data_IF_785743587341
#
_entry.id   IF_785743587341
#
_cell.length_a   1.000
_cell.length_b   1.000
_cell.length_c   1.000
_cell.angle_alpha   90.00
_cell.angle_beta   90.00
_cell.angle_gamma   90.00
#
_symmetry.space_group_name_H-M   'P 1'
#
loop_
_entity.id
_entity.type
_entity.pdbx_description
1 polymer ?
#
# COMPACT_ATOMS: atom_id res chain seq x y z
N UNK A 1 2.78 -40.17 10.27
CA UNK A 1 2.01 -40.78 10.94
C UNK A 1 1.38 -41.88 9.82
N UNK A 2 1.30 -41.64 8.47
CA UNK A 2 0.84 -42.56 7.82
C UNK A 2 1.81 -43.97 7.11
N UNK A 3 3.07 -43.45 7.28
CA UNK A 3 4.19 -44.29 6.98
C UNK A 3 4.37 -45.95 8.39
N UNK A 4 3.96 -45.27 9.28
CA UNK A 4 3.95 -46.31 10.51
C UNK A 4 3.03 -47.42 10.52
N UNK A 5 1.66 -47.06 10.41
CA UNK A 5 0.24 -48.05 10.14
C UNK A 5 0.58 -48.93 8.52
N UNK A 6 1.60 -48.37 7.52
CA UNK A 6 1.53 -48.83 6.52
C UNK A 6 2.22 -50.30 6.71
N UNK A 7 3.41 -49.83 7.70
CA UNK A 7 4.16 -51.34 7.32
C UNK A 7 4.00 -52.27 8.96
N UNK A 8 3.03 -51.57 9.75
CA UNK A 8 2.22 -52.97 10.49
C UNK A 8 0.93 -53.75 9.37
N UNK A 9 0.40 -53.02 8.60
CA UNK A 9 -0.59 -53.69 7.74
C UNK A 9 -0.29 -54.17 6.46
N UNK A 10 0.14 -55.56 6.47
CA UNK A 10 0.58 -56.07 5.14
C UNK A 10 -0.40 -56.22 4.41
N UNK A 11 -1.08 -55.48 3.51
CA UNK A 11 -2.08 -55.28 2.56
C UNK A 11 -1.43 -55.26 1.36
N UNK A 12 -0.65 -56.43 0.75
CA UNK A 12 -0.35 -56.80 -0.65
C UNK A 12 -1.89 -57.08 -1.21
N UNK A 13 -2.00 -55.82 -1.92
CA UNK A 13 -3.43 -55.94 -2.99
C UNK A 13 -2.36 -56.87 -4.30
N UNK A 14 -2.91 -57.83 -4.61
CA UNK A 14 -2.24 -58.39 -5.62
C UNK A 14 -3.32 -58.00 -6.96
N UNK A 15 -3.17 -57.45 -7.83
CA UNK A 15 -3.57 -56.92 -8.59
C UNK A 15 -2.83 -57.26 -10.51
N UNK A 16 -3.45 -58.09 -11.13
CA UNK A 16 -3.38 -58.94 -11.95
C UNK A 16 -2.58 -58.11 -13.10
N UNK A 17 -1.84 -58.36 -14.24
CA UNK A 17 -0.76 -58.14 -14.80
C UNK A 17 -1.57 -57.06 -16.14
N UNK A 18 -2.42 -57.43 -16.35
CA UNK A 18 -3.04 -56.35 -17.74
C UNK A 18 -4.18 -55.19 -16.41
N UNK A 19 -4.63 -55.39 -15.55
CA UNK A 19 -5.05 -54.22 -14.87
C UNK A 19 -3.89 -53.61 -14.47
N UNK A 20 -2.64 -53.42 -14.08
CA UNK A 20 -1.43 -52.48 -13.94
C UNK A 20 -1.23 -51.79 -14.99
N UNK A 21 -1.34 -51.89 -16.28
CA UNK A 21 -0.75 -51.05 -17.53
C UNK A 21 -2.21 -50.42 -17.67
N UNK A 22 -3.29 -50.34 -17.40
CA UNK A 22 -4.57 -49.58 -17.46
C UNK A 22 -4.50 -48.78 -16.60
N UNK A 23 -4.53 -48.87 -15.23
CA UNK A 23 -3.95 -48.04 -13.79
C UNK A 23 -3.05 -47.24 -13.75
N UNK A 24 -1.72 -47.60 -14.12
CA UNK A 24 -0.95 -47.04 -14.53
C UNK A 24 -1.29 -45.81 -15.54
N UNK A 25 -1.63 -45.85 -16.93
CA UNK A 25 -2.17 -44.88 -17.65
C UNK A 25 -3.16 -43.73 -16.77
N UNK A 26 -4.29 -43.98 -16.01
CA UNK A 26 -4.67 -43.09 -15.49
C UNK A 26 -4.10 -42.77 -14.85
N UNK A 27 -3.07 -43.29 -13.88
CA UNK A 27 -2.19 -42.28 -12.79
C UNK A 27 -1.14 -40.77 -13.77
N UNK A 28 -1.18 -41.32 -15.14
CA UNK A 28 -0.36 -40.65 -15.62
C UNK A 28 -1.59 -39.31 -16.49
N UNK A 29 -2.66 -39.96 -16.88
CA UNK A 29 -3.54 -38.76 -16.81
C UNK A 29 -3.96 -37.90 -16.02
N UNK A 30 -4.13 -38.41 -14.73
CA UNK A 30 -4.52 -37.74 -13.31
C UNK A 30 -3.31 -36.48 -13.64
N UNK A 31 -1.97 -36.98 -13.07
CA UNK A 31 -0.83 -36.19 -12.88
C UNK A 31 -0.48 -34.88 -13.95
N UNK A 32 -1.24 -35.47 -15.22
CA UNK A 32 -1.30 -34.33 -16.04
C UNK A 32 -2.22 -33.40 -16.17
N UNK A 33 -3.36 -33.76 -15.54
CA UNK A 33 -4.54 -33.16 -14.99
C UNK A 33 -3.67 -32.29 -14.00
N UNK A 34 -3.33 -32.70 -13.10
CA UNK A 34 -3.16 -31.73 -12.12
C UNK A 34 -1.85 -31.12 -12.13
N UNK A 35 -1.21 -31.64 -12.71
CA UNK A 35 0.04 -30.63 -13.28
C UNK A 35 -0.56 -28.81 -14.05
N UNK A 36 -0.98 -29.68 -14.49
CA UNK A 36 -2.02 -28.12 -15.73
C UNK A 36 -3.19 -27.47 -14.81
N UNK A 37 -3.41 -27.97 -13.34
CA UNK A 37 -4.35 -27.11 -12.72
C UNK A 37 -2.99 -26.65 -11.61
N UNK A 38 -1.69 -26.34 -11.04
CA UNK A 38 -0.84 -26.36 -10.66
C UNK A 38 -0.52 -24.81 -11.28
N UNK A 39 -0.46 -25.20 -12.90
CA UNK A 39 0.30 -24.09 -14.10
C UNK A 39 -0.72 -23.02 -14.02
N UNK A 40 -2.15 -23.34 -14.11
CA UNK A 40 -3.05 -22.42 -13.93
C UNK A 40 -3.08 -21.50 -12.67
N UNK A 41 -2.77 -22.15 -11.48
CA UNK A 41 -2.46 -21.43 -10.03
C UNK A 41 -1.13 -20.49 -9.84
N UNK A 42 -0.76 -20.99 -10.56
CA UNK A 42 0.96 -20.49 -10.63
C UNK A 42 0.74 -19.08 -11.96
N UNK A 43 0.13 -19.27 -12.87
CA UNK A 43 -0.29 -17.73 -13.62
C UNK A 43 -1.15 -16.95 -12.69
N UNK A 44 -2.56 -17.09 -12.30
CA UNK A 44 -2.97 -16.77 -11.28
C UNK A 44 -2.54 -16.16 -10.07
N UNK A 45 -1.46 -16.84 -9.88
CA UNK A 45 -1.07 -16.27 -8.52
C UNK A 45 0.17 -15.19 -8.94
N UNK A 46 0.64 -15.04 -10.22
CA UNK A 46 1.69 -14.14 -10.69
C UNK A 46 1.37 -12.69 -11.19
N UNK A 47 -0.05 -13.19 -12.00
CA UNK A 47 -0.64 -12.23 -12.55
C UNK A 47 -1.29 -11.41 -11.00
N UNK A 48 -2.05 -12.11 -9.94
CA UNK A 48 -2.92 -11.43 -9.20
C UNK A 48 -2.15 -10.81 -8.22
N UNK A 49 -0.96 -11.21 -7.96
CA UNK A 49 -0.05 -10.60 -7.34
C UNK A 49 0.90 -9.23 -7.88
N UNK A 50 0.83 -9.46 -9.22
CA UNK A 50 1.86 -8.54 -9.62
C UNK A 50 1.01 -6.89 -9.56
N UNK A 51 -0.96 -6.93 -9.95
CA UNK A 51 -1.82 -6.54 -9.87
C UNK A 51 -2.07 -5.45 -8.35
N UNK A 52 -2.00 -6.97 -7.43
CA UNK A 52 -2.39 -6.63 -5.72
C UNK A 52 -1.05 -5.72 -5.65
N UNK A 53 -0.12 -5.52 -5.83
CA UNK A 53 1.34 -4.82 -5.49
C UNK A 53 1.36 -3.37 -5.84
N UNK A 54 1.13 -3.51 -7.53
CA UNK A 54 0.88 -2.23 -7.89
C UNK A 54 -0.59 -1.58 -7.55
N UNK A 55 -1.46 -1.64 -7.29
CA UNK A 55 -2.55 -1.37 -6.53
C UNK A 55 -2.26 -1.14 -5.21
N UNK A 56 -1.88 -1.92 -4.12
CA UNK A 56 -1.37 -1.57 -2.81
C UNK A 56 -0.28 -0.47 -2.65
N UNK A 57 0.20 -0.06 -3.51
CA UNK A 57 1.58 1.05 -4.20
C UNK A 57 1.03 2.23 -4.81
N UNK A 58 -0.42 2.34 -5.40
CA UNK A 58 -0.86 3.28 -5.54
C UNK A 58 -1.67 4.02 -4.24
N UNK A 59 -2.48 2.97 -3.64
CA UNK A 59 -3.05 3.10 -2.50
C UNK A 59 -2.01 4.34 -1.13
N UNK A 60 -1.09 3.57 -1.38
CA UNK A 60 -0.26 3.76 -0.16
C UNK A 60 0.47 5.33 -0.45
N UNK A 61 0.56 5.25 -2.18
CA UNK A 61 1.50 7.01 -2.81
C UNK A 61 0.25 8.20 -2.29
N UNK A 62 -0.79 7.56 -2.45
CA UNK A 62 -2.39 8.30 -2.62
C UNK A 62 -1.94 8.70 -0.99
N UNK A 63 -2.09 7.96 -0.51
CA UNK A 63 -1.82 8.39 1.52
C UNK A 63 -0.86 9.19 1.73
N UNK A 64 0.46 9.01 1.35
CA UNK A 64 1.53 9.82 1.31
C UNK A 64 1.37 10.90 0.92
N UNK A 65 0.87 11.47 -0.16
CA UNK A 65 0.16 12.66 -0.78
C UNK A 65 -0.87 13.12 -0.56
N UNK A 66 -1.26 12.93 0.65
CA UNK A 66 -2.52 13.72 1.28
C UNK A 66 -2.01 13.47 2.29
N UNK A 67 -1.05 13.50 2.89
CA UNK A 67 -0.09 13.59 4.01
C UNK A 67 0.85 14.71 3.95
N UNK A 68 1.29 14.70 2.45
CA UNK A 68 2.40 15.66 2.67
C UNK A 68 1.45 17.08 2.21
N UNK A 69 0.55 17.02 1.74
CA UNK A 69 -0.69 18.18 1.46
C UNK A 69 -0.45 19.10 2.66
N UNK A 70 -1.06 17.88 3.66
CA UNK A 70 -0.97 18.41 5.12
C UNK A 70 -0.13 19.01 5.77
N UNK A 71 0.95 18.41 5.26
CA UNK A 71 2.33 18.82 5.89
C UNK A 71 2.79 20.16 4.83
N UNK A 72 2.21 20.64 3.82
CA UNK A 72 2.58 21.39 3.12
C UNK A 72 1.97 23.04 3.62
N UNK A 73 0.93 22.33 3.60
CA UNK A 73 -0.32 23.08 4.56
C UNK A 73 0.00 23.76 5.63
N UNK A 74 0.53 23.07 6.64
CA UNK A 74 0.31 22.93 8.08
C UNK A 74 2.01 24.33 8.76
N UNK A 75 3.23 23.71 6.97
CA UNK A 75 4.24 24.83 7.01
C UNK A 75 4.46 26.53 6.83
N UNK A 76 3.41 26.24 5.64
CA UNK A 76 2.83 27.46 5.19
C UNK A 76 2.21 28.43 6.17
N UNK A 77 1.33 28.01 6.82
CA UNK A 77 0.19 28.75 7.42
C UNK A 77 1.64 29.23 8.81
N UNK A 78 2.77 28.19 9.19
CA UNK A 78 3.52 28.18 10.47
C UNK A 78 4.29 29.57 9.88
N UNK A 79 4.99 29.90 8.71
CA UNK A 79 5.49 30.77 7.77
C UNK A 79 4.86 31.80 7.65
N UNK A 80 3.40 32.35 7.24
CA UNK A 80 2.92 33.16 7.83
C UNK A 80 2.86 34.18 9.09
N UNK A 81 2.11 32.74 10.06
CA UNK A 81 2.24 33.67 11.37
C UNK A 81 3.41 33.87 12.42
N UNK A 82 4.74 33.52 11.33
CA UNK A 82 5.55 34.08 12.04
C UNK A 82 6.10 35.91 11.31
N UNK A 83 5.70 35.79 9.84
CA UNK A 83 5.62 37.06 9.59
C UNK A 83 4.61 38.01 10.17
N UNK A 84 3.46 37.59 10.73
CA UNK A 84 2.65 38.14 11.46
C UNK A 84 3.60 39.06 12.62
N UNK A 85 4.01 38.04 12.94
CA UNK A 85 4.50 38.67 14.40
C UNK A 85 5.96 39.93 14.17
N UNK A 86 6.54 39.73 12.83
CA UNK A 86 7.20 40.98 12.65
C UNK A 86 6.29 42.42 12.31
N UNK A 87 5.12 42.60 12.32
CA UNK A 87 4.12 43.68 11.60
C UNK A 87 4.01 44.34 12.79
N UNK A 88 4.31 45.34 13.09
CA UNK A 88 4.00 46.72 13.65
C UNK A 88 3.36 48.00 12.71
N UNK A 89 2.27 47.61 12.54
CA UNK A 89 1.94 48.72 11.72
C UNK A 89 1.29 49.96 12.45
N UNK A 90 1.82 51.34 11.90
CA UNK A 90 1.32 51.92 13.13
C UNK A 90 1.27 52.18 14.96
N UNK A 91 2.22 51.68 15.74
CA UNK A 91 2.30 51.52 17.27
C UNK A 91 1.44 50.59 17.60
N UNK A 92 0.70 49.64 16.87
CA UNK A 92 -0.19 48.97 17.54
C UNK A 92 0.69 47.68 17.89
N UNK A 93 0.94 47.69 18.97
CA UNK A 93 2.04 46.04 19.10
C UNK A 93 0.67 45.01 19.89
N UNK A 94 1.07 44.24 19.12
CA UNK A 94 0.06 43.11 19.42
C UNK A 94 0.62 42.68 21.30
N UNK A 95 -0.14 42.74 22.38
CA UNK A 95 -0.07 42.72 23.74
C UNK A 95 0.52 41.21 23.04
N UNK A 96 1.48 41.08 24.78
CA UNK A 96 2.67 39.68 24.98
C UNK A 96 1.70 38.62 24.79
N UNK A 97 0.82 38.70 25.45
CA UNK A 97 0.19 37.13 25.44
C UNK A 97 -0.43 36.34 24.12
N UNK A 98 -1.29 37.54 23.37
CA UNK A 98 -1.19 37.37 21.75
C UNK A 98 -0.04 36.59 20.99
N UNK A 99 1.05 37.34 21.20
CA UNK A 99 2.37 36.93 20.46
C UNK A 99 2.81 36.00 21.56
N UNK A 100 2.60 35.10 22.61
CA UNK A 100 2.94 33.83 23.08
C UNK A 100 1.86 33.14 22.84
N UNK A 101 0.74 33.05 22.52
CA UNK A 101 -0.16 32.18 22.12
C UNK A 101 0.66 32.07 20.57
N UNK A 102 0.76 32.85 19.60
CA UNK A 102 1.49 32.64 18.29
C UNK A 102 2.26 31.80 18.18
N UNK A 103 3.60 32.39 19.45
CA UNK A 103 4.67 31.27 19.31
C UNK A 103 4.23 29.79 19.69
N UNK A 104 3.55 29.46 20.95
CA UNK A 104 3.06 28.16 20.99
C UNK A 104 2.34 27.39 19.87
N UNK A 105 1.53 28.21 18.91
CA UNK A 105 0.59 27.67 17.73
C UNK A 105 1.91 26.88 17.38
N UNK A 106 2.71 28.07 16.12
CA UNK A 106 4.06 27.08 15.55
C UNK A 106 4.76 26.55 16.09
N UNK A 107 5.03 26.29 17.29
CA UNK A 107 5.78 25.33 17.24
C UNK A 107 4.92 24.01 17.74
N UNK A 108 4.06 24.57 17.97
CA UNK A 108 2.78 23.00 17.99
C UNK A 108 2.83 22.52 16.23
N UNK A 109 2.59 23.50 15.80
CA UNK A 109 2.02 23.71 13.46
C UNK A 109 3.40 22.51 13.30
N UNK A 110 4.57 23.06 13.51
CA UNK A 110 5.95 22.77 13.64
C UNK A 110 6.07 21.15 13.67
N UNK A 111 5.87 21.27 14.78
CA UNK A 111 6.12 19.56 15.60
C UNK A 111 5.04 18.42 14.94
N UNK A 112 3.72 18.83 14.57
CA UNK A 112 2.78 18.18 13.82
C UNK A 112 3.45 17.69 12.98
N UNK A 113 3.81 18.89 11.97
CA UNK A 113 4.31 18.81 10.79
C UNK A 113 5.30 17.81 10.60
N UNK A 114 6.31 17.78 11.34
CA UNK A 114 7.93 17.31 11.33
C UNK A 114 7.37 16.02 11.57
N UNK A 115 6.60 15.66 12.92
CA UNK A 115 5.82 14.16 12.95
C UNK A 115 5.00 13.52 12.25
N UNK A 116 3.92 14.45 11.47
CA UNK A 116 3.59 13.77 10.35
C UNK A 116 4.59 13.14 9.29
N UNK A 117 5.47 14.03 8.89
CA UNK A 117 6.68 14.00 8.02
C UNK A 117 7.58 12.54 8.13
N UNK A 118 7.69 12.53 9.49
CA UNK A 118 8.91 11.32 9.55
C UNK A 118 8.25 10.34 9.80
N UNK A 119 7.15 10.02 10.27
CA UNK A 119 6.12 8.66 10.50
C UNK A 119 5.80 8.29 9.12
N UNK A 120 5.23 9.63 8.24
CA UNK A 120 4.15 8.86 7.02
C UNK A 120 5.98 8.32 6.06
N UNK A 121 7.17 8.86 6.09
CA UNK A 121 8.32 8.37 5.35
C UNK A 121 8.91 7.25 5.72
N UNK A 122 8.57 6.94 7.29
CA UNK A 122 9.23 5.99 7.97
C UNK A 122 8.28 4.75 7.48
N UNK A 123 6.90 4.83 7.48
CA UNK A 123 6.30 4.06 7.65
C UNK A 123 5.92 3.65 5.56
N UNK A 124 5.85 4.18 5.04
CA UNK A 124 5.86 4.37 3.73
C UNK A 124 6.83 3.44 3.31
N UNK A 125 8.41 3.54 3.77
CA UNK A 125 9.79 2.53 3.09
C UNK A 125 9.15 1.23 3.43
N UNK A 126 8.87 1.31 4.78
CA UNK A 126 8.60 -0.14 5.63
C UNK A 126 7.65 -0.76 4.65
N UNK A 127 6.64 -0.04 4.83
CA UNK A 127 5.72 -1.06 3.49
C UNK A 127 6.20 -1.15 2.35
N UNK A 128 6.75 -0.39 1.98
CA UNK A 128 7.19 -0.40 0.22
C UNK A 128 8.07 -1.87 0.47
N UNK A 129 9.06 -1.79 1.36
CA UNK A 129 9.89 -2.99 1.69
C UNK A 129 9.12 -4.35 1.75
N UNK A 130 8.16 -3.89 2.65
CA UNK A 130 7.59 -5.39 2.63
C UNK A 130 6.66 -6.22 1.50
N UNK A 131 5.94 -5.39 0.78
CA UNK A 131 5.32 -5.79 -0.81
C UNK A 131 5.81 -6.16 -1.33
N UNK A 132 7.01 -5.69 -1.38
CA UNK A 132 8.21 -5.75 -2.46
C UNK A 132 8.71 -7.40 -2.48
N UNK A 133 9.28 -7.29 -0.52
CA UNK A 133 9.70 -8.52 -0.40
C UNK A 133 8.56 -9.82 -0.03
N UNK A 134 7.25 -10.04 -0.50
CA UNK A 134 6.37 -10.41 -0.45
C UNK A 134 6.26 -11.00 -2.80
N UNK A 135 5.96 -9.35 -2.87
CA UNK A 135 6.14 -10.17 -4.71
C UNK A 135 7.32 -11.08 -4.77
N UNK A 136 8.51 -10.45 -4.25
CA UNK A 136 9.42 -11.37 -4.90
C UNK A 136 9.73 -12.90 -3.84
N UNK A 137 8.98 -12.76 -3.42
CA UNK A 137 8.84 -14.58 -2.50
C UNK A 137 7.73 -15.09 -2.96
N UNK A 138 6.24 -14.66 -3.43
CA UNK A 138 5.10 -15.73 -4.53
C UNK A 138 5.83 -16.34 -5.89
N UNK A 139 6.15 -15.16 -6.49
CA UNK A 139 6.89 -14.95 -7.53
C UNK A 139 7.97 -16.53 -7.78
N UNK A 140 8.87 -16.71 -6.93
CA UNK A 140 9.87 -17.42 -6.58
C UNK A 140 9.50 -19.00 -5.94
N UNK A 141 8.28 -18.60 -5.14
CA UNK A 141 7.26 -20.14 -4.99
C UNK A 141 6.61 -20.26 -5.98
N UNK A 142 6.10 -19.39 -7.04
CA UNK A 142 5.55 -20.12 -8.04
C UNK A 142 6.38 -20.57 -9.30
N UNK A 143 7.22 -20.00 -9.50
CA UNK A 143 8.50 -20.76 -10.81
C UNK A 143 9.03 -21.98 -9.93
N UNK A 144 9.50 -21.78 -8.58
CA UNK A 144 9.84 -23.40 -8.19
C UNK A 144 9.07 -24.68 -8.13
N UNK A 145 7.42 -24.22 -7.94
CA UNK A 145 6.65 -25.14 -7.96
C UNK A 145 6.04 -25.58 -9.38
N UNK A 146 6.26 -24.43 -10.45
CA UNK A 146 6.23 -24.85 -11.79
C UNK A 146 7.46 -25.84 -11.93
N UNK A 147 8.58 -25.67 -11.91
CA UNK A 147 9.70 -26.09 -12.38
C UNK A 147 9.58 -27.38 -12.08
N UNK A 148 9.52 -27.78 -10.71
CA UNK A 148 8.98 -28.84 -9.76
C UNK A 148 8.07 -30.04 -10.43
N UNK A 149 7.16 -29.41 -10.67
CA UNK A 149 6.02 -30.18 -11.08
C UNK A 149 6.13 -30.29 -12.52
N UNK A 150 6.43 -29.76 -13.69
CA UNK A 150 7.08 -30.50 -15.31
C UNK A 150 8.40 -31.45 -14.72
N UNK A 151 9.49 -30.84 -14.14
CA UNK A 151 10.32 -31.89 -14.06
C UNK A 151 9.63 -33.60 -13.49
N UNK A 152 8.98 -33.39 -11.85
CA UNK A 152 8.47 -34.09 -11.58
C UNK A 152 7.05 -35.33 -12.99
N UNK A 153 6.58 -34.65 -13.83
CA UNK A 153 5.95 -35.11 -14.62
C UNK A 153 7.11 -36.09 -15.75
N UNK A 154 8.18 -35.25 -15.81
CA UNK A 154 9.55 -35.90 -16.89
C UNK A 154 9.64 -37.51 -16.40
N UNK A 155 10.53 -37.03 -14.80
CA UNK A 155 10.82 -38.01 -13.93
C UNK A 155 9.72 -39.47 -13.90
N UNK A 156 7.89 -38.98 -14.00
CA UNK A 156 7.03 -39.96 -13.93
C UNK A 156 7.06 -40.92 -15.11
N UNK A 157 7.36 -40.14 -16.12
CA UNK A 157 7.94 -41.44 -17.86
C UNK A 157 8.86 -42.19 -18.10
N UNK A 158 9.78 -41.44 -17.18
CA UNK A 158 11.32 -42.20 -17.41
C UNK A 158 11.28 -43.27 -16.23
N UNK A 159 10.66 -42.90 -15.48
CA UNK A 159 10.33 -43.84 -14.25
C UNK A 159 11.28 -44.43 -12.84
N UNK A 160 12.72 -43.46 -13.06
CA UNK A 160 13.49 -43.36 -11.99
C UNK A 160 12.63 -43.32 -10.80
N UNK A 161 13.23 -44.50 -9.92
CA UNK A 161 12.63 -44.48 -8.53
C UNK A 161 13.31 -43.85 -7.42
N UNK A 162 14.55 -43.38 -7.73
CA UNK A 162 15.32 -42.76 -6.24
C UNK A 162 14.81 -41.12 -6.60
N UNK A 163 14.85 -40.67 -7.81
CA UNK A 163 14.51 -39.43 -8.16
C UNK A 163 12.94 -38.48 -7.58
N UNK A 164 11.92 -40.02 -7.62
CA UNK A 164 10.59 -39.94 -7.78
C UNK A 164 10.38 -39.60 -6.23
N UNK A 165 11.46 -40.37 -5.15
CA UNK A 165 11.33 -40.17 -3.35
C UNK A 165 12.07 -38.82 -3.17
N UNK A 166 12.98 -38.45 -3.25
CA UNK A 166 13.56 -37.01 -3.62
C UNK A 166 12.42 -35.88 -3.48
N UNK A 167 11.87 -36.26 -4.91
CA UNK A 167 11.01 -35.51 -5.24
C UNK A 167 9.40 -35.38 -4.55
N UNK A 168 8.93 -36.30 -3.84
CA UNK A 168 8.06 -36.75 -3.28
C UNK A 168 8.62 -35.44 -1.79
N UNK A 169 9.91 -35.97 -0.99
CA UNK A 169 9.89 -34.95 0.39
C UNK A 169 9.94 -33.60 -0.39
N UNK A 170 10.67 -33.11 -1.42
CA UNK A 170 10.89 -31.72 -1.72
C UNK A 170 9.50 -30.77 -1.92
N UNK A 171 8.71 -31.77 -2.38
CA UNK A 171 7.00 -31.41 -2.77
C UNK A 171 6.18 -31.51 -1.77
N UNK A 172 6.53 -32.13 -0.56
CA UNK A 172 6.10 -32.12 0.93
C UNK A 172 6.34 -30.28 1.59
N UNK A 173 7.98 -30.39 1.65
CA UNK A 173 8.04 -29.26 1.78
C UNK A 173 7.48 -27.91 1.76
N UNK A 174 7.35 -27.40 0.14
CA UNK A 174 6.31 -26.70 -0.78
C UNK A 174 5.05 -26.40 -0.11
N UNK A 175 4.46 -27.75 -0.08
CA UNK A 175 2.99 -27.66 0.29
C UNK A 175 2.86 -27.35 1.55
N UNK A 176 3.77 -27.69 2.32
CA UNK A 176 3.62 -26.46 3.59
C UNK A 176 3.82 -25.28 3.37
N UNK A 177 4.85 -24.92 3.04
CA UNK A 177 4.74 -23.01 2.90
C UNK A 177 4.25 -22.31 2.14
N UNK A 178 3.45 -23.31 0.53
CA UNK A 178 2.36 -22.66 0.23
C UNK A 178 0.47 -22.91 1.14
N UNK A 179 0.64 -23.09 2.09
CA UNK A 179 -0.19 -23.44 2.60
C UNK A 179 -0.54 -22.49 4.04
N UNK A 180 1.57 -21.75 4.64
CA UNK A 180 1.31 -20.70 5.14
C UNK A 180 1.09 -19.43 4.65
N UNK A 181 1.45 -19.60 3.03
CA UNK A 181 1.41 -18.10 2.66
C UNK A 181 -0.45 -18.18 2.19
N UNK A 182 -0.85 -19.13 2.16
CA UNK A 182 -2.51 -18.92 1.95
C UNK A 182 -2.83 -18.49 2.61
N UNK A 183 -2.94 -18.85 4.26
CA UNK A 183 -3.13 -18.84 5.19
C UNK A 183 -2.81 -17.31 5.41
N UNK A 184 -1.69 -16.84 5.70
CA UNK A 184 -1.29 -15.10 5.85
C UNK A 184 -2.21 -14.43 4.76
N UNK A 185 -2.11 -15.03 3.12
CA UNK A 185 -2.99 -13.86 2.37
C UNK A 185 -4.50 -13.80 2.62
N UNK A 186 -5.26 -15.09 3.03
CA UNK A 186 -6.71 -15.34 3.86
C UNK A 186 -6.79 -14.21 4.98
N UNK A 187 -5.76 -14.28 6.02
CA UNK A 187 -5.59 -13.28 7.02
C UNK A 187 -5.60 -11.75 6.27
N UNK A 188 -4.97 -11.76 5.38
CA UNK A 188 -4.72 -10.16 4.79
C UNK A 188 -5.93 -9.74 3.94
N UNK A 189 -6.36 -10.46 2.99
CA UNK A 189 -8.14 -10.31 2.77
C UNK A 189 -9.29 -9.83 3.95
N UNK A 190 -9.30 -10.85 5.02
CA UNK A 190 -10.04 -10.12 5.48
C UNK A 190 -9.97 -8.85 6.69
N UNK A 191 -8.46 -8.69 6.65
CA UNK A 191 -8.25 -7.70 7.40
C UNK A 191 -8.32 -6.59 6.38
N UNK A 192 -7.79 -6.26 4.78
CA UNK A 192 -8.08 -5.29 4.10
C UNK A 192 -9.56 -5.45 3.85
N UNK A 193 -10.67 -6.41 3.61
CA UNK A 193 -12.17 -6.08 3.83
C UNK A 193 -12.57 -5.87 4.75
N UNK A 194 -11.86 -5.97 5.91
CA UNK A 194 -12.74 -5.07 7.24
C UNK A 194 -12.25 -3.60 7.75
N UNK A 195 -10.66 -3.33 7.31
CA UNK A 195 -10.62 -1.98 7.27
C UNK A 195 -11.39 -1.60 6.43
N UNK A 196 -11.42 -1.56 5.28
CA UNK A 196 -12.16 -0.99 3.87
C UNK A 196 -14.15 -0.64 4.19
N UNK A 197 -14.60 -1.87 4.81
CA UNK A 197 -15.61 -1.58 5.92
C UNK A 197 -15.77 -0.65 6.84
N UNK A 198 -14.75 -0.66 7.82
CA UNK A 198 -14.74 0.35 8.71
C UNK A 198 -14.23 1.78 8.38
N UNK A 199 -13.12 1.57 6.98
CA UNK A 199 -13.64 3.18 6.46
C UNK A 199 -14.58 3.30 6.07
N UNK A 200 -15.41 2.77 5.22
CA UNK A 200 -16.63 3.01 4.37
C UNK A 200 -17.49 3.31 5.78
N UNK A 201 -18.06 3.01 6.86
CA UNK A 201 -19.17 2.94 7.79
C UNK A 201 -17.94 4.16 8.23
N UNK A 202 -17.64 4.61 8.58
CA UNK A 202 -16.74 6.21 9.23
C UNK A 202 -17.07 7.44 8.15
N UNK A 203 -17.21 6.98 6.83
CA UNK A 203 -17.54 7.72 5.83
C UNK A 203 -18.83 8.28 6.13
N UNK A 204 -19.98 7.45 6.54
CA UNK A 204 -21.22 7.62 6.49
C UNK A 204 -21.41 8.38 7.92
N UNK A 205 -20.63 7.93 8.79
CA UNK A 205 -20.97 7.96 10.32
C UNK A 205 -20.07 8.90 11.18
N UNK A 206 -19.49 9.74 10.65
CA UNK A 206 -17.79 10.48 10.97
C UNK A 206 -18.59 10.53 12.49
N UNK A 207 -19.43 10.52 12.98
CA UNK A 207 -19.78 11.41 14.75
C UNK A 207 -20.45 10.28 15.03
N UNK A 208 -20.10 9.37 15.04
CA UNK A 208 -20.33 8.23 15.54
C UNK A 208 -19.53 7.41 16.76
N UNK A 209 -19.87 6.74 17.71
CA UNK A 209 -18.81 6.08 18.44
C UNK A 209 -18.35 5.38 17.43
N UNK A 210 -17.30 5.11 16.70
CA UNK A 210 -16.51 4.11 15.81
C UNK A 210 -15.14 3.65 16.55
N UNK A 211 -14.29 2.51 16.05
CA UNK A 211 -13.33 2.22 16.63
C UNK A 211 -11.81 3.62 15.65
N UNK A 212 -12.86 4.05 15.35
CA UNK A 212 -11.75 5.16 13.91
C UNK A 212 -12.40 7.02 14.59
N UNK A 213 -12.96 7.24 15.00
CA UNK A 213 -13.75 8.44 15.97
C UNK A 213 -12.56 8.85 17.08
N UNK A 214 -12.35 7.72 18.00
CA UNK A 214 -11.46 7.81 19.23
C UNK A 214 -9.79 8.30 19.03
N UNK A 215 -9.77 7.59 17.25
CA UNK A 215 -8.63 8.52 16.89
C UNK A 215 -8.61 9.88 16.37
N UNK A 216 -9.58 9.67 15.57
CA UNK A 216 -9.69 11.13 14.71
C UNK A 216 -10.96 11.76 15.68
N UNK A 217 -10.56 12.60 16.62
CA UNK A 217 -11.52 13.74 17.14
C UNK A 217 -12.08 15.09 15.85
N UNK A 218 -13.45 14.78 15.60
CA UNK A 218 -13.91 15.82 14.32
C UNK A 218 -14.51 16.97 15.33
N UNK A 219 -14.48 18.15 14.72
CA UNK A 219 -15.00 19.54 15.49
C UNK A 219 -16.25 19.54 14.70
N UNK A 220 -17.30 19.81 15.00
CA UNK A 220 -18.90 19.65 15.06
C UNK A 220 -18.66 21.25 13.64
N UNK A 221 -19.32 20.83 13.04
CA UNK A 221 -19.69 21.49 11.63
C UNK A 221 -19.54 23.00 11.62
N UNK A 222 -20.83 22.87 12.86
CA UNK A 222 -21.30 24.85 13.56
C UNK A 222 -20.10 25.67 14.21
N UNK A 223 -19.47 25.16 15.26
CA UNK A 223 -17.97 25.40 15.20
C UNK A 223 -17.25 25.44 14.28
N UNK A 224 -16.83 24.65 13.61
CA UNK A 224 -16.15 25.14 12.78
C UNK A 224 -16.98 26.45 11.29
N UNK A 225 -17.62 26.25 11.22
CA UNK A 225 -18.39 27.32 10.11
C UNK A 225 -18.29 28.82 10.98
N UNK A 226 -18.48 28.59 12.29
CA UNK A 226 -18.06 29.84 13.46
C UNK A 226 -16.81 30.78 13.24
N UNK A 227 -15.98 29.34 13.27
CA UNK A 227 -14.61 29.69 13.29
C UNK A 227 -14.25 30.42 11.94
N UNK A 228 -14.75 30.32 10.77
CA UNK A 228 -14.51 30.69 9.77
C UNK A 228 -15.41 32.15 9.24
N UNK A 229 -16.27 31.88 10.07
CA UNK A 229 -16.84 33.71 9.91
C UNK A 229 -16.27 34.37 10.58
N UNK A 230 -15.28 34.10 11.64
CA UNK A 230 -14.57 35.03 12.68
C UNK A 230 -13.34 35.18 11.95
N UNK A 231 -12.55 34.55 11.51
CA UNK A 231 -11.34 34.70 10.28
C UNK A 231 -12.05 35.50 9.40
N UNK A 232 -13.33 35.36 8.53
CA UNK A 232 -13.65 36.47 7.42
C UNK A 232 -13.63 37.78 7.71
N UNK A 233 -13.88 38.16 9.56
CA UNK A 233 -14.48 39.19 9.91
C UNK A 233 -13.36 39.71 10.15
N UNK A 234 -11.96 39.14 10.94
CA UNK A 234 -10.46 39.60 11.04
C UNK A 234 -9.83 40.11 10.15
N UNK A 235 -10.16 39.55 8.29
CA UNK A 235 -9.60 39.73 7.23
C UNK A 235 -10.41 41.31 7.16
N UNK A 236 -11.65 41.31 7.22
CA UNK A 236 -12.08 42.90 6.92
C UNK A 236 -11.82 43.79 7.79
N UNK A 237 -11.63 43.39 8.97
CA UNK A 237 -10.93 44.46 10.13
C UNK A 237 -9.52 44.67 9.80
N UNK A 238 -8.88 43.77 9.37
CA UNK A 238 -7.08 44.27 8.91
C UNK A 238 -7.14 45.24 7.50
N UNK A 239 -8.64 44.81 6.48
CA UNK A 239 -8.73 46.01 5.50
C UNK A 239 -9.42 47.24 5.71
N UNK A 240 -9.80 47.09 6.76
CA UNK A 240 -10.07 48.67 7.21
C UNK A 240 -8.84 49.39 8.30
N UNK A 241 -8.30 48.35 8.62
CA UNK A 241 -7.09 48.98 9.29
C UNK A 241 -6.20 50.15 8.15
N UNK A 242 -6.02 49.05 7.07
CA UNK A 242 -4.98 49.16 5.84
C UNK A 242 -5.54 50.80 5.50
N UNK A 243 -7.40 50.41 5.03
CA UNK A 243 -7.84 51.61 4.28
C UNK A 243 -7.99 52.38 5.04
N UNK A 244 -8.03 52.68 6.64
CA UNK A 244 -7.67 53.98 7.14
C UNK A 244 -6.72 54.76 7.32
N UNK A 245 -5.56 53.80 7.17
CA UNK A 245 -4.22 54.52 6.87
C UNK A 245 -3.90 54.89 5.33
N UNK A 246 -4.45 54.46 4.38
CA UNK A 246 -4.44 54.84 3.03
C UNK A 246 -5.15 56.24 3.28
N UNK A 247 -6.36 56.29 3.84
CA UNK A 247 -6.96 57.68 3.97
C UNK A 247 -6.76 58.82 4.38
N UNK A 248 -6.28 58.19 5.94
CA UNK A 248 -5.44 59.12 6.27
C UNK A 248 -4.53 59.88 6.69
N UNK A 249 -3.40 58.85 6.23
CA UNK A 249 -2.16 59.23 6.03
C UNK A 249 -0.97 58.99 4.57
N UNK A 250 -1.48 58.32 3.69
CA UNK A 250 -0.97 58.10 2.74
C UNK A 250 -1.88 58.84 1.46
N UNK A 251 -3.04 59.26 1.05
CA UNK A 251 -3.40 59.82 0.19
C UNK A 251 -4.06 61.69 0.71
N UNK A 252 -2.71 61.77 1.65
CA UNK A 252 -3.35 63.36 2.53
C UNK A 252 -2.46 64.36 1.73
N UNK A 253 -2.27 65.69 2.30
CA UNK A 253 -1.43 66.64 2.02
C UNK A 253 -1.04 67.53 3.22
N UNK A 254 -0.65 66.67 4.30
CA UNK A 254 0.03 67.44 5.16
C UNK A 254 0.44 68.60 5.15
N UNK A 255 0.18 69.12 6.18
CA UNK A 255 0.75 71.04 6.38
C UNK A 255 2.50 70.61 6.95
N UNK A 256 3.21 71.65 6.45
CA UNK A 256 4.66 71.45 7.02
C UNK A 256 5.06 71.65 8.25
N UNK A 257 3.96 72.21 9.23
CA UNK A 257 3.86 72.16 10.63
C UNK A 257 3.12 70.86 10.88
N UNK A 258 2.73 69.80 10.42
CA UNK A 258 1.90 68.81 10.96
C UNK A 258 3.14 67.56 11.64
N UNK A 259 3.25 66.94 12.43
CA UNK A 259 4.28 66.43 13.02
C UNK A 259 3.95 64.79 12.57
N UNK A 260 3.47 64.50 11.23
CA UNK A 260 3.54 63.59 10.40
C UNK A 260 3.94 64.16 8.69
N UNK A 261 4.09 64.81 9.21
CA UNK A 261 4.42 65.58 7.16
C UNK A 261 5.46 64.81 6.77
N UNK A 262 5.64 63.94 5.79
CA UNK A 262 6.59 63.62 4.63
C UNK A 262 6.10 63.94 3.51
N UNK A 263 7.10 64.22 2.82
CA UNK A 263 7.29 64.86 0.82
C UNK A 263 6.21 63.74 0.10
N UNK A 264 4.74 63.97 -0.11
CA UNK A 264 3.71 63.08 -0.30
C UNK A 264 3.77 63.60 -1.87
N UNK A 265 4.12 63.46 -2.87
CA UNK A 265 4.47 63.89 -4.25
C UNK A 265 3.76 62.87 -5.33
N UNK A 266 3.65 61.83 -5.00
CA UNK A 266 2.78 60.87 -5.97
C UNK A 266 1.74 60.79 -6.55
N UNK A 267 0.86 59.76 -7.32
CA UNK A 267 0.08 59.81 -7.58
C UNK A 267 -1.16 59.12 -6.26
N UNK A 268 -2.34 58.96 -5.88
CA UNK A 268 -3.03 58.49 -4.73
C UNK A 268 -2.91 57.11 -5.00
N UNK A 269 -2.80 56.33 -3.58
CA UNK A 269 -2.71 55.34 -3.66
C UNK A 269 -3.90 54.60 -3.19
N UNK A 270 -4.24 53.34 -4.47
CA UNK A 270 -5.36 52.64 -4.05
C UNK A 270 -5.96 51.63 -2.68
N UNK A 271 -6.89 52.10 -2.59
CA UNK A 271 -7.13 51.13 -1.28
C UNK A 271 -7.53 49.89 -1.08
N UNK A 272 -7.30 48.81 -0.86
CA UNK A 272 -7.26 47.82 -0.50
C UNK A 272 -8.96 47.36 -0.46
N UNK A 273 -9.08 46.27 -1.52
CA UNK A 273 -10.76 45.93 -1.94
C UNK A 273 -10.84 45.13 -0.26
N UNK A 274 -11.91 44.93 0.12
CA UNK A 274 -13.00 44.50 1.02
C UNK A 274 -13.19 42.99 -0.03
N UNK A 275 -13.08 41.60 0.29
CA UNK A 275 -12.82 40.45 0.27
C UNK A 275 -14.19 39.90 0.59
N UNK A 276 -14.82 40.14 1.75
CA UNK A 276 -16.25 40.12 1.80
C UNK A 276 -16.99 41.21 2.39
N UNK A 277 -18.73 41.10 2.18
CA UNK A 277 -19.82 42.25 2.40
C UNK A 277 -20.03 42.27 3.88
N UNK A 278 -21.37 43.03 4.33
CA UNK A 278 -21.52 43.03 5.35
C UNK A 278 -21.88 41.74 6.23
N UNK A 279 -22.55 40.39 5.36
CA UNK A 279 -23.29 39.19 5.79
C UNK A 279 -22.00 38.22 5.32
N UNK A 280 -20.58 38.74 5.21
CA UNK A 280 -20.01 37.73 5.27
C UNK A 280 -18.82 36.86 4.09
N UNK A 281 -20.18 37.47 2.54
CA UNK A 281 -20.18 37.18 1.59
C UNK A 281 -18.94 37.26 0.80
N UNK A 282 -18.51 36.75 -0.25
CA UNK A 282 -17.50 36.79 -0.99
C UNK A 282 -18.46 38.03 -1.93
N UNK A 283 -17.14 39.38 -1.74
CA UNK A 283 -17.01 40.47 -2.66
C UNK A 283 -16.32 40.69 -4.01
N UNK A 284 -17.40 41.64 -5.06
CA UNK A 284 -16.17 41.87 -5.82
C UNK A 284 -15.57 43.15 -5.71
N UNK A 285 -14.23 43.09 -6.43
CA UNK A 285 -13.64 44.27 -5.60
C UNK A 285 -13.70 45.17 -7.16
N UNK A 286 -13.98 46.58 -6.64
CA UNK A 286 -14.06 47.68 -7.82
C UNK A 286 -13.40 47.98 -8.31
N UNK A 287 -13.43 48.97 -9.67
CA UNK A 287 -12.33 49.21 -10.92
C UNK A 287 -10.89 49.97 -9.43
N UNK A 288 -11.07 50.92 -8.61
CA UNK A 288 -10.44 51.30 -8.18
C UNK A 288 -9.63 50.98 -7.08
N UNK A 289 -9.88 49.82 -6.39
CA UNK A 289 -9.64 49.28 -5.14
C UNK A 289 -8.16 47.48 -6.08
N UNK A 290 -7.31 47.55 -4.93
CA UNK A 290 -6.31 46.55 -5.28
C UNK A 290 -6.96 45.24 -4.27
N UNK A 291 -6.75 44.17 -5.08
CA UNK A 291 -7.03 42.59 -4.08
C UNK A 291 -6.09 42.45 -3.28
N UNK A 292 -5.94 41.92 -2.43
CA UNK A 292 -5.29 41.11 -1.66
C UNK A 292 -3.85 40.38 -2.01
N UNK A 293 -4.34 39.58 -3.22
CA UNK A 293 -3.45 38.97 -4.19
C UNK A 293 -2.00 40.26 -4.81
N UNK A 294 -2.71 41.44 -5.16
CA UNK A 294 -2.43 42.03 -5.86
C UNK A 294 -1.50 43.45 -5.16
N UNK A 295 -2.40 43.42 -4.17
CA UNK A 295 -2.27 44.81 -3.31
C UNK A 295 -0.18 45.40 -3.67
N UNK A 296 0.64 44.17 -3.16
CA UNK A 296 1.92 44.24 -2.62
C UNK A 296 2.81 45.18 -4.20
N UNK A 297 2.03 44.19 -5.04
CA UNK A 297 2.92 44.57 -6.05
C UNK A 297 2.40 45.99 -6.61
N UNK A 298 1.56 46.46 -6.99
CA UNK A 298 0.83 47.76 -6.95
C UNK A 298 1.09 48.75 -5.74
N UNK A 299 1.27 48.59 -4.91
CA UNK A 299 1.57 49.22 -3.58
C UNK A 299 3.16 49.98 -4.27
N UNK A 300 4.01 48.62 -4.48
CA UNK A 300 5.38 48.73 -4.62
C UNK A 300 5.88 50.11 -5.35
N UNK A 301 5.03 50.60 -6.31
CA UNK A 301 4.89 51.83 -7.29
C UNK A 301 4.53 52.69 -6.57
N UNK A 302 4.00 53.22 -5.40
CA UNK A 302 4.33 54.19 -4.60
C UNK A 302 5.05 54.77 -3.54
N UNK A 303 5.96 53.30 -3.07
CA UNK A 303 7.24 53.73 -2.49
C UNK A 303 7.94 54.93 -2.94
N UNK A 304 8.55 55.47 -2.09
CA UNK A 304 9.56 56.53 -2.33
C UNK A 304 10.61 56.07 -1.66
N UNK A 305 12.16 56.91 -1.90
CA UNK A 305 13.08 56.53 -1.31
C UNK A 305 13.34 57.35 -0.38
N UNK A 306 14.20 57.12 1.29
CA UNK A 306 14.13 57.88 2.21
C UNK A 306 15.73 58.32 2.33
N UNK A 307 15.40 60.05 2.99
CA UNK A 307 16.61 60.09 3.43
C UNK A 307 17.02 59.94 4.65
N UNK A 308 18.32 59.97 5.10
CA UNK A 308 18.62 59.06 6.81
C UNK A 308 17.98 59.65 7.44
N UNK A 309 16.73 60.68 7.54
CA UNK A 309 16.46 60.94 8.60
C UNK A 309 14.69 60.26 8.47
N UNK A 310 14.71 59.27 7.39
CA UNK A 310 13.44 58.84 7.25
C UNK A 310 12.60 59.70 6.38
N UNK A 311 13.06 60.97 5.68
CA UNK A 311 11.97 61.81 4.86
C UNK A 311 11.90 61.17 3.42
N UNK A 312 10.63 61.61 2.79
CA UNK A 312 10.59 60.93 1.09
C UNK A 312 11.58 61.55 0.34
N UNK A 313 12.92 61.38 -0.18
CA UNK A 313 13.60 62.23 -1.29
C UNK A 313 12.95 61.99 -2.68
N UNK A 314 12.25 61.15 -3.37
CA UNK A 314 11.99 61.24 -4.62
C UNK A 314 10.31 60.95 -3.94
N UNK A 315 9.54 61.19 -5.33
CA UNK A 315 8.34 61.11 -5.75
C UNK A 315 7.31 59.81 -5.38
N UNK A 316 6.28 59.97 -4.51
CA UNK A 316 6.08 58.83 -3.60
C UNK A 316 4.87 59.06 -2.84
N UNK A 317 4.21 57.87 -1.93
CA UNK A 317 3.16 58.30 -0.87
C UNK A 317 3.51 57.33 0.38
N UNK A 318 4.62 56.32 0.45
CA UNK A 318 4.98 55.26 1.68
C UNK A 318 6.69 55.65 1.44
N UNK A 319 7.09 55.76 2.65
CA UNK A 319 8.59 55.03 2.74
C UNK A 319 8.72 53.52 3.23
N UNK A 320 9.56 53.01 2.60
CA UNK A 320 9.97 51.47 2.81
C UNK A 320 8.96 50.70 4.45
N UNK A 321 9.54 51.27 5.18
CA UNK A 321 8.95 50.60 6.35
C UNK A 321 7.42 50.60 6.02
N UNK A 322 6.78 51.58 6.06
CA UNK A 322 5.68 51.58 5.97
C UNK A 322 5.29 50.41 5.04
N UNK A 323 5.77 50.24 3.78
CA UNK A 323 5.35 49.44 2.64
C UNK A 323 5.65 48.27 3.34
N UNK A 324 6.80 47.85 3.92
CA UNK A 324 6.67 46.23 4.81
C UNK A 324 5.77 46.04 5.18
N UNK A 325 5.05 47.11 6.54
CA UNK A 325 4.20 46.94 7.38
C UNK A 325 2.78 46.63 6.59
N UNK A 326 2.53 46.85 5.25
CA UNK A 326 1.55 47.19 4.83
C UNK A 326 1.33 45.81 3.99
N UNK A 327 2.51 45.65 3.47
CA UNK A 327 2.74 44.45 2.55
C UNK A 327 2.69 43.01 3.54
N UNK A 328 2.98 42.84 5.01
CA UNK A 328 2.65 42.11 5.76
C UNK A 328 1.19 42.34 5.95
N UNK A 329 0.54 43.14 6.76
CA UNK A 329 -0.94 42.58 6.43
C UNK A 329 -1.43 42.01 5.24
N UNK A 330 -1.28 42.34 4.41
CA UNK A 330 -1.99 41.81 3.26
C UNK A 330 -1.81 40.17 3.18
N UNK A 331 -0.20 40.16 3.32
CA UNK A 331 0.26 38.61 3.31
C UNK A 331 -0.84 37.52 4.90
N UNK A 332 -0.72 38.68 5.78
CA UNK A 332 -1.61 37.87 6.96
C UNK A 332 -3.12 37.44 6.43
N UNK A 333 -3.72 38.35 5.56
CA UNK A 333 -5.24 38.60 5.31
C UNK A 333 -5.14 37.46 4.24
N UNK A 334 -4.25 37.47 2.98
CA UNK A 334 -4.15 36.35 2.38
C UNK A 334 -3.75 34.88 3.16
N UNK A 335 -2.85 34.89 3.76
CA UNK A 335 -3.03 33.72 4.56
C UNK A 335 -4.28 33.11 5.49
N UNK A 336 -4.74 33.61 5.92
CA UNK A 336 -6.63 33.21 6.52
C UNK A 336 -7.34 33.23 5.65
N UNK A 337 -7.21 33.96 4.35
CA UNK A 337 -8.38 33.41 3.25
C UNK A 337 -8.23 32.36 2.68
N UNK A 338 -6.82 32.30 2.53
CA UNK A 338 -6.39 30.74 1.68
C UNK A 338 -6.24 29.91 2.93
N UNK A 339 -6.03 29.62 3.74
CA UNK A 339 -5.45 28.85 4.48
C UNK A 339 -6.19 28.11 5.81
N UNK A 340 -7.11 29.23 6.23
CA UNK A 340 -8.25 28.65 6.95
C UNK A 340 -8.96 27.70 6.74
N UNK A 341 -10.21 27.58 5.52
CA UNK A 341 -10.98 26.54 4.78
C UNK A 341 -9.85 25.03 5.06
N UNK A 342 -9.09 24.99 4.12
CA UNK A 342 -8.33 23.50 4.60
C UNK A 342 -7.95 23.27 5.60
N UNK A 343 -7.66 24.22 6.92
CA UNK A 343 -7.05 23.88 8.33
C UNK A 343 -8.71 23.20 9.01
N UNK A 344 -9.56 23.93 8.59
CA UNK A 344 -10.64 23.96 9.05
C UNK A 344 -11.75 22.48 8.64
N UNK A 345 -10.70 22.21 7.34
CA UNK A 345 -11.47 21.23 6.79
C UNK A 345 -10.86 19.64 7.18
N UNK A 346 -9.73 19.76 8.03
CA UNK A 346 -8.72 18.95 8.64
C UNK A 346 -9.44 18.86 10.39
N UNK A 347 -10.28 19.97 10.48
CA UNK A 347 -10.63 19.99 12.33
C UNK A 347 -11.73 19.21 12.09
N UNK A 348 -13.04 19.28 10.72
CA UNK A 348 -14.32 19.02 11.08
C UNK A 348 -14.14 17.69 10.48
N UNK A 349 -13.10 16.90 10.10
CA UNK A 349 -12.95 15.98 9.52
C UNK A 349 -13.56 15.91 7.89
N UNK A 350 -13.87 16.91 6.98
CA UNK A 350 -14.32 16.90 5.76
C UNK A 350 -12.83 15.84 5.43
N UNK A 351 -11.91 16.62 5.22
CA UNK A 351 -10.52 15.98 4.47
C UNK A 351 -10.59 14.54 4.26
N UNK A 352 -10.60 13.89 5.73
CA UNK A 352 -10.47 12.48 6.50
C UNK A 352 -11.46 11.72 5.76
N UNK A 353 -12.74 12.28 5.84
CA UNK A 353 -13.96 11.70 5.04
C UNK A 353 -13.72 11.78 3.52
N UNK A 354 -13.27 13.08 2.76
CA UNK A 354 -13.15 12.57 1.00
C UNK A 354 -11.45 11.74 1.17
N UNK A 355 -11.02 11.89 2.12
CA UNK A 355 -9.88 10.61 1.70
C UNK A 355 -10.29 9.43 1.83
N UNK A 356 -10.86 8.68 2.84
CA UNK A 356 -11.68 7.76 2.97
C UNK A 356 -12.31 7.49 1.74
N UNK A 357 -13.66 8.18 1.20
CA UNK A 357 -14.06 7.98 0.09
C UNK A 357 -13.73 7.76 -0.70
N UNK A 358 -12.33 8.21 -0.56
CA UNK A 358 -11.47 7.91 -2.43
C UNK A 358 -10.67 6.77 -2.38
N UNK A 359 -10.26 5.75 -0.95
CA UNK A 359 -9.73 5.05 -0.52
C UNK A 359 -11.27 3.77 -0.68
N UNK A 360 -12.08 3.77 -0.34
CA UNK A 360 -13.16 2.64 -0.32
C UNK A 360 -13.89 3.00 -2.10
N UNK A 361 -13.94 4.07 -2.51
CA UNK A 361 -14.06 3.84 -3.61
C UNK A 361 -13.47 3.32 -4.97
N UNK A 362 -12.13 3.92 -4.92
CA UNK A 362 -11.60 3.54 -6.15
C UNK A 362 -10.44 2.70 -5.59
N UNK A 363 -9.61 2.28 -4.57
CA UNK A 363 -8.79 1.49 -3.91
C UNK A 363 -9.06 0.09 -3.48
N UNK A 364 -10.41 0.11 -2.66
CA UNK A 364 -10.37 -1.29 -1.81
C UNK A 364 -10.91 -1.86 -2.47
N UNK A 365 -12.10 -1.81 -3.92
CA UNK A 365 -12.68 -2.52 -4.95
C UNK A 365 -11.61 -3.66 -5.54
N UNK A 366 -10.22 -3.16 -6.24
CA UNK A 366 -9.40 -3.80 -6.77
C UNK A 366 -8.27 -4.51 -5.59
N UNK A 367 -8.22 -4.13 -5.16
CA UNK A 367 -7.65 -4.79 -3.58
C UNK A 367 -7.95 -5.95 -3.40
N UNK A 368 -9.19 -6.19 -3.03
CA UNK A 368 -10.10 -7.20 -2.69
C UNK A 368 -10.37 -8.19 -3.44
N UNK A 369 -10.26 -7.73 -5.23
CA UNK A 369 -10.39 -8.77 -6.02
C UNK A 369 -8.97 -9.19 -6.37
N UNK A 370 -8.09 -8.49 -6.10
CA UNK A 370 -6.81 -8.84 -6.15
C UNK A 370 -6.24 -10.11 -5.75
N UNK A 371 -6.29 -10.02 -4.30
CA UNK A 371 -6.50 -10.78 -3.08
C UNK A 371 -7.41 -11.75 -3.16
N UNK A 372 -8.72 -12.03 -3.84
CA UNK A 372 -9.44 -12.97 -4.28
C UNK A 372 -8.53 -14.16 -5.54
N UNK A 373 -7.98 -13.49 -6.19
CA UNK A 373 -7.56 -14.04 -7.29
C UNK A 373 -6.19 -14.50 -6.26
N UNK A 374 -5.24 -14.01 -5.83
CA UNK A 374 -4.13 -14.64 -5.28
C UNK A 374 -4.45 -15.69 -4.39
N UNK A 375 -5.56 -15.93 -3.72
CA UNK A 375 -5.80 -16.88 -2.63
C UNK A 375 -5.99 -17.79 -3.57
N UNK A 376 -6.91 -17.72 -5.17
CA UNK A 376 -7.75 -19.02 -5.78
C UNK A 376 -6.34 -19.29 -6.23
N UNK A 377 -5.23 -18.96 -6.95
CA UNK A 377 -3.89 -19.36 -7.25
C UNK A 377 -3.46 -20.11 -6.46
N UNK A 378 -3.14 -19.52 -4.92
CA UNK A 378 -2.15 -20.30 -4.10
C UNK A 378 -3.69 -21.84 -3.44
N UNK A 379 -4.36 -21.34 -3.73
CA UNK A 379 -5.33 -22.72 -3.34
C UNK A 379 -5.02 -23.94 -4.15
N UNK A 380 -4.98 -23.66 -5.30
CA UNK A 380 -5.36 -24.33 -6.61
C UNK A 380 -3.63 -25.04 -7.04
N UNK A 381 -2.80 -24.15 -6.28
CA UNK A 381 -1.36 -24.82 -6.29
C UNK A 381 -1.40 -25.57 -5.56
N UNK A 382 -1.60 -25.31 -4.07
CA UNK A 382 -1.32 -26.33 -3.03
C UNK A 382 -2.20 -27.73 -3.38
N UNK A 383 -3.23 -27.49 -3.94
CA UNK A 383 -4.55 -28.65 -4.15
C UNK A 383 -3.78 -29.07 -4.99
N UNK A 384 -3.68 -29.15 -6.04
CA UNK A 384 -2.78 -29.85 -6.95
C UNK A 384 -1.90 -30.36 -6.81
N UNK A 385 -0.74 -29.65 -6.32
CA UNK A 385 0.46 -30.33 -6.04
C UNK A 385 0.42 -30.98 -4.93
N UNK A 386 -0.48 -31.39 -3.62
CA UNK A 386 -1.01 -32.32 -2.80
C UNK A 386 -1.39 -33.72 -3.37
N UNK A 387 -2.11 -33.33 -4.59
CA UNK A 387 -2.69 -34.79 -5.28
C UNK A 387 -1.55 -35.26 -5.92
N UNK A 388 -0.48 -34.86 -6.76
CA UNK A 388 0.18 -34.97 -7.73
C UNK A 388 1.36 -35.52 -6.52
N UNK A 389 1.25 -35.36 -5.74
CA UNK A 389 2.66 -35.66 -4.45
C UNK A 389 1.88 -37.47 -3.93
N UNK A 390 0.59 -37.21 -3.89
CA UNK A 390 -0.10 -38.47 -3.49
C UNK A 390 -0.58 -39.39 -4.19
N UNK A 391 -0.54 -39.06 -5.69
CA UNK A 391 -0.17 -40.37 -6.85
C UNK A 391 1.05 -40.50 -6.85
N UNK A 392 2.26 -40.08 -6.78
CA UNK A 392 3.81 -40.21 -6.48
C UNK A 392 3.56 -40.90 -5.79
N UNK A 393 3.33 -41.10 -4.62
CA UNK A 393 3.31 -41.85 -3.61
C UNK A 393 2.60 -43.08 -4.20
N UNK A 394 1.49 -43.20 -4.50
CA UNK A 394 0.86 -44.49 -5.05
C UNK A 394 1.74 -44.87 -5.76
N UNK A 395 2.61 -44.40 -7.13
CA UNK A 395 2.99 -44.80 -7.95
C UNK A 395 4.47 -45.63 -7.64
N UNK A 396 5.07 -44.70 -6.70
CA UNK A 396 6.46 -45.65 -6.07
C UNK A 396 6.61 -46.77 -5.54
N UNK A 397 5.25 -46.68 -4.65
CA UNK A 397 5.28 -47.83 -3.82
C UNK A 397 4.28 -49.11 -4.69
N UNK A 398 4.10 -49.12 -5.96
CA UNK A 398 3.72 -50.20 -7.07
C UNK A 398 5.07 -51.12 -7.18
N UNK A 399 4.34 -52.73 -6.43
CA UNK A 399 5.60 -54.07 -6.31
C UNK A 399 5.99 -54.31 -7.38
N UNK A 400 5.03 -53.91 -8.45
CA UNK A 400 5.57 -54.45 -9.90
C UNK A 400 6.99 -54.44 -10.60
N UNK A 401 7.83 -53.66 -10.29
CA UNK A 401 9.01 -53.26 -10.33
C UNK A 401 9.68 -53.78 -9.71
N UNK A 402 9.84 -54.17 -8.18
CA UNK A 402 10.99 -55.00 -7.43
C UNK A 402 11.35 -56.57 -7.67
N UNK A 403 10.36 -56.86 -8.98
CA UNK A 403 11.18 -58.44 -9.44
C UNK A 403 11.69 -58.76 -10.47
N UNK A 404 11.35 -57.38 -11.69
CA UNK A 404 12.07 -57.43 -12.65
C UNK A 404 13.85 -57.37 -12.96
N UNK A 405 14.68 -56.20 -11.72
CA UNK A 405 15.55 -56.48 -11.75
C UNK A 405 16.11 -57.45 -10.77
N UNK A 406 15.72 -58.11 -10.03
CA UNK A 406 16.19 -59.05 -9.27
C UNK A 406 16.05 -60.62 -10.31
N UNK A 407 15.39 -60.79 -10.38
CA UNK A 407 15.02 -61.63 -11.67
C UNK A 407 16.14 -61.66 -12.61
N UNK A 408 16.73 -60.40 -13.33
CA UNK A 408 17.44 -60.61 -14.21
C UNK A 408 18.90 -60.62 -13.87
N UNK A 409 19.26 -60.46 -12.41
CA UNK A 409 20.48 -60.81 -11.90
C UNK A 409 20.40 -62.19 -12.41
N UNK A 410 19.98 -63.08 -11.90
CA UNK A 410 20.17 -64.69 -11.99
C UNK A 410 19.78 -65.42 -13.18
N UNK A 411 20.45 -65.21 -14.24
CA UNK A 411 20.36 -65.91 -15.30
C UNK A 411 21.29 -67.59 -15.03
N UNK A 412 21.32 -68.30 -15.50
CA UNK A 412 21.24 -70.10 -15.10
C UNK A 412 23.41 -69.73 -15.58
N UNK A 413 23.49 -70.77 -14.93
CA UNK A 413 24.68 -71.01 -15.85
C UNK A 413 24.51 -72.67 -16.04
N UNK A 414 24.92 -71.66 -17.65
CA UNK A 414 24.35 -73.45 -18.81
C UNK A 414 25.95 -73.73 -19.10
N UNK A 415 26.32 -75.22 -18.44
CA UNK A 415 27.83 -75.48 -18.83
C UNK A 415 27.42 -76.80 -19.45
N UNK A 416 27.76 -77.22 -20.91
CA UNK A 416 28.17 -77.49 -21.91
C UNK A 416 27.95 -79.12 -22.05
N UNK A 417 27.24 -79.60 -22.87
CA UNK A 417 27.57 -81.05 -23.22
C UNK A 417 29.26 -81.49 -23.40
N UNK A 418 28.73 -83.04 -23.52
CA UNK A 418 30.34 -83.87 -24.03
C UNK A 418 29.64 -85.68 -23.64
N UNK A 419 29.44 -85.85 -25.04
CA UNK A 419 29.47 -87.36 -25.52
C UNK A 419 30.50 -87.90 -24.85
N UNK A 420 30.59 -89.21 -23.80
CA UNK A 420 31.49 -90.38 -23.93
C UNK A 420 30.77 -91.57 -23.72
N UNK A 421 30.71 -92.39 -24.15
CA UNK A 421 30.38 -93.76 -24.17
C UNK A 421 31.18 -94.65 -23.67
N UNK A 422 30.45 -95.45 -22.86
CA UNK A 422 31.24 -96.56 -21.72
C UNK A 422 29.90 -97.50 -21.83
N UNK A 423 29.75 -98.57 -22.46
CA UNK A 423 29.66 -99.88 -21.75
C UNK A 423 30.18 -100.32 -20.93
N UNK A 424 30.01 -100.86 -19.88
CA UNK A 424 30.05 -102.13 -19.12
C UNK A 424 28.92 -102.46 -18.24
N UNK A 425 28.67 -103.74 -19.16
CA UNK A 425 27.70 -105.14 -17.75
C UNK A 425 28.59 -105.51 -16.53
N UNK A 426 27.56 -104.91 -15.63
CA UNK A 426 27.85 -106.07 -14.60
C UNK A 426 26.42 -106.40 -13.41
N UNK A 427 25.73 -107.29 -13.45
CA UNK A 427 25.28 -108.48 -13.30
C UNK A 427 24.85 -108.21 -11.45
N UNK A 428 23.29 -108.46 -11.21
CA UNK A 428 23.24 -109.15 -9.88
C UNK A 428 22.24 -107.99 -9.34
N UNK A 429 21.67 -108.40 -8.51
CA UNK A 429 20.00 -109.40 -8.45
C UNK A 429 18.95 -109.21 -7.17
N UNK A 430 18.09 -108.99 -7.85
CA UNK A 430 16.79 -109.94 -6.96
C UNK A 430 15.96 -108.80 -6.13
N UNK A 431 14.76 -108.16 -6.09
CA UNK A 431 13.60 -109.05 -5.81
C UNK A 431 12.71 -108.41 -6.11
N UNK A 432 11.64 -108.50 -6.72
CA UNK A 432 10.10 -109.41 -6.16
C UNK A 432 9.33 -107.97 -5.36
N UNK A 433 8.05 -107.04 -5.82
CA UNK A 433 7.11 -108.11 -6.20
C UNK A 433 5.86 -106.70 -6.75
N UNK A 434 5.33 -106.79 -7.92
CA UNK A 434 4.20 -107.56 -8.24
C UNK A 434 2.96 -105.84 -8.16
N UNK A 435 2.78 -105.41 -9.15
CA UNK A 435 1.57 -105.82 -10.78
C UNK A 435 0.91 -105.14 -9.40
N UNK A 436 -0.59 -104.90 -10.40
CA UNK A 436 -0.69 -104.24 -11.47
C UNK A 436 -2.32 -103.48 -11.47
N UNK A 437 -2.56 -103.09 -12.37
CA UNK A 437 -2.61 -103.02 -13.52
C UNK A 437 -4.64 -103.10 -13.63
N UNK A 438 -4.85 -101.71 -14.27
CA UNK A 438 -5.98 -101.99 -15.16
C UNK A 438 -7.87 -102.36 -14.10
N UNK A 439 -9.20 -101.73 -14.42
CA UNK A 439 -9.67 -101.33 -15.49
C UNK A 439 -11.09 -100.75 -14.99
N UNK A 440 -11.46 -99.66 -16.03
CA UNK A 440 -12.43 -98.73 -16.11
C UNK A 440 -12.30 -97.78 -15.34
#
# INVERSE_FOLDING_TARGET
>A
MVLVVHHCCGWRINIKEEESHRSQRICLILLLVFTCAAAIGCVLLSVGQDEFHDEAMRTLNYVVNQSDYTVQTLRNVTEYLSLAKAISVAQIFLPSDVMDGIDKLNLDLNTAANTLTEKTSENSVKVKRVFSAVRSALITVAAVMLLLAVIGLFLSILGNQHAIHIFIVSGWLLVAITFILSGVFVILNNTVSDTCMAMEEWVEHPHAETALSNILPCVDQRTTNKTLSQSKQVINDIVNVVNQFIYTYANTYPSHADPYYYNQSGPLMPPLCYPYDSQLRDSQCGDQEVSISNASLVWQNYTCEVSVSGMCTTVGRISPDIYTQLVAAVNESYALQHYTPPLLSLQDCNFVRDTFRTITSSYCPPLDHYLKIVNAGLALISVGVLLCLVLWVLYANRPGRRELVFVKLSLPIKGRRKKSSSNNNTNNSSSIDVSSSNEV
#
